data_IF_472968812697
#
_entry.id   IF_472968812697
#
_cell.length_a   1.000
_cell.length_b   1.000
_cell.length_c   1.000
_cell.angle_alpha   90.00
_cell.angle_beta   90.00
_cell.angle_gamma   90.00
#
_symmetry.space_group_name_H-M   'P 1'
#
loop_
_entity.id
_entity.type
_entity.pdbx_description
1 polymer ?
#
# COMPACT_ATOMS: atom_id res chain seq x y z
N UNK A 1 -14.72 -10.71 -2.67
CA UNK A 1 -14.10 -10.53 -1.52
C UNK A 1 -12.61 -11.14 -0.89
N UNK A 2 -11.97 -10.94 -1.84
CA UNK A 2 -10.38 -11.12 -2.02
C UNK A 2 -9.90 -10.10 -0.61
N UNK A 3 -8.57 -10.40 -0.41
CA UNK A 3 -8.19 -9.59 0.84
C UNK A 3 -7.63 -7.63 0.37
N UNK A 4 -7.73 -7.96 -0.94
CA UNK A 4 -7.24 -6.57 -1.48
C UNK A 4 -8.87 -5.61 -1.71
N UNK A 5 -9.32 -6.48 -1.38
CA UNK A 5 -10.78 -5.64 -1.23
C UNK A 5 -11.26 -5.00 -0.33
N UNK A 6 -11.05 -6.03 1.06
CA UNK A 6 -11.84 -5.95 2.29
C UNK A 6 -10.63 -5.01 3.52
N UNK A 7 -9.17 -4.96 2.63
CA UNK A 7 -8.38 -4.04 3.46
C UNK A 7 -7.17 -3.64 2.56
N UNK A 8 -6.64 -2.95 3.00
CA UNK A 8 -5.32 -1.99 2.35
C UNK A 8 -4.45 -2.59 2.15
N UNK A 9 -4.38 -3.68 2.22
CA UNK A 9 -3.03 -5.15 1.96
C UNK A 9 -2.87 -4.43 0.45
N UNK A 10 -1.46 -5.26 -0.04
CA UNK A 10 -0.86 -5.27 -0.99
C UNK A 10 -0.26 -6.55 -1.39
N UNK A 11 -0.85 -7.04 -2.63
CA UNK A 11 -0.69 -8.89 -2.61
C UNK A 11 -0.09 -9.31 -3.91
N UNK A 12 0.86 -9.73 -3.52
CA UNK A 12 1.94 -10.20 -4.88
C UNK A 12 1.52 -11.47 -4.91
N UNK A 13 0.65 -12.27 -6.40
CA UNK A 13 0.48 -13.29 -6.62
C UNK A 13 1.90 -13.65 -7.78
N UNK A 14 2.64 -15.22 -7.63
CA UNK A 14 3.30 -15.52 -8.56
C UNK A 14 2.42 -17.44 -9.14
N UNK A 15 2.33 -17.22 -10.50
CA UNK A 15 2.13 -18.24 -10.70
C UNK A 15 3.35 -19.83 -10.45
N UNK A 16 2.68 -20.90 -9.95
CA UNK A 16 4.20 -21.71 -9.98
C UNK A 16 4.17 -22.54 -10.98
N UNK A 17 3.72 -22.50 -12.03
CA UNK A 17 3.85 -23.14 -13.42
C UNK A 17 4.74 -21.88 -14.47
N UNK A 18 4.34 -20.99 -14.72
CA UNK A 18 4.85 -20.13 -15.68
C UNK A 18 5.67 -18.86 -14.56
N UNK A 19 5.59 -18.65 -13.47
CA UNK A 19 6.56 -17.77 -12.65
C UNK A 19 5.67 -16.31 -13.26
N UNK A 20 4.88 -16.31 -14.23
CA UNK A 20 4.47 -15.07 -14.04
C UNK A 20 3.62 -14.13 -12.75
N UNK A 21 3.92 -12.87 -12.70
CA UNK A 21 3.89 -12.46 -11.25
C UNK A 21 2.86 -11.58 -11.62
N UNK A 22 1.67 -11.21 -10.78
CA UNK A 22 1.02 -10.15 -10.52
C UNK A 22 0.93 -9.62 -9.82
N UNK A 23 0.27 -8.49 -9.47
CA UNK A 23 -0.32 -7.54 -7.76
C UNK A 23 -1.42 -7.18 -7.73
N UNK A 24 -2.05 -7.37 -6.49
CA UNK A 24 -3.67 -6.88 -6.32
C UNK A 24 -3.45 -5.82 -5.68
N UNK A 25 -4.07 -4.63 -5.87
CA UNK A 25 -4.24 -3.89 -5.01
C UNK A 25 -5.47 -2.71 -4.80
N UNK A 26 -6.22 -2.90 -4.07
CA UNK A 26 -7.63 -1.67 -3.98
C UNK A 26 -8.54 -2.75 -4.36
N UNK A 27 -8.45 -4.29 -4.93
CA UNK A 27 -9.36 -4.82 -5.63
C UNK A 27 -9.36 -5.17 -6.92
N UNK A 28 -8.28 -4.47 -7.73
CA UNK A 28 -7.69 -4.40 -8.84
C UNK A 28 -6.66 -5.64 -8.60
N UNK A 29 -6.06 -6.15 -10.09
CA UNK A 29 -5.57 -7.00 -10.29
C UNK A 29 -4.61 -6.82 -11.61
N UNK A 30 -3.58 -6.52 -11.27
CA UNK A 30 -2.16 -5.55 -12.55
C UNK A 30 -1.38 -7.29 -12.75
N UNK A 31 -1.85 -7.85 -14.07
CA UNK A 31 -0.77 -9.09 -14.48
C UNK A 31 0.48 -8.46 -14.89
N UNK A 32 1.06 -9.63 -15.51
CA UNK A 32 2.27 -9.95 -16.67
C UNK A 32 3.29 -8.56 -15.95
N UNK A 33 3.44 -8.61 -14.86
CA UNK A 33 4.65 -7.66 -14.16
C UNK A 33 5.89 -8.26 -13.97
N UNK A 34 7.09 -7.42 -14.86
CA UNK A 34 8.49 -7.97 -14.63
C UNK A 34 8.71 -7.27 -13.26
N UNK A 35 9.87 -7.64 -13.15
CA UNK A 35 10.72 -7.47 -11.62
C UNK A 35 11.08 -5.77 -11.63
N UNK A 36 11.33 -5.28 -12.63
CA UNK A 36 11.16 -3.55 -13.24
C UNK A 36 9.52 -3.01 -12.72
N UNK A 37 9.03 -3.59 -13.58
CA UNK A 37 7.39 -2.62 -12.70
C UNK A 37 7.00 -3.08 -11.93
N UNK A 38 7.18 -4.62 -10.92
CA UNK A 38 6.60 -5.03 -10.14
C UNK A 38 7.22 -3.57 -8.60
N UNK A 39 8.66 -3.64 -8.58
CA UNK A 39 9.32 -2.60 -8.20
C UNK A 39 8.27 -1.23 -7.98
N UNK A 40 8.57 -0.42 -9.52
CA UNK A 40 7.96 0.48 -9.03
C UNK A 40 6.47 0.56 -8.92
N UNK A 41 5.86 -0.18 -8.82
CA UNK A 41 4.72 -0.47 -8.39
C UNK A 41 4.33 -0.67 -6.71
N UNK A 42 5.40 -1.47 -6.48
CA UNK A 42 5.73 -1.02 -5.02
C UNK A 42 6.32 0.02 -3.97
N UNK A 43 7.11 0.43 -4.71
CA UNK A 43 7.79 2.11 -4.49
C UNK A 43 6.84 3.06 -3.90
N UNK A 44 5.48 3.10 -5.23
CA UNK A 44 4.56 4.32 -5.47
C UNK A 44 3.66 4.11 -4.20
N UNK A 45 3.41 2.21 -4.44
CA UNK A 45 2.28 2.46 -3.44
C UNK A 45 2.84 1.83 -1.84
N UNK A 46 3.94 1.72 -1.60
CA UNK A 46 4.39 2.13 -0.41
C UNK A 46 5.02 2.79 0.13
N UNK A 47 5.57 4.09 -0.85
CA UNK A 47 6.17 5.66 -0.44
C UNK A 47 5.57 6.67 -0.16
N UNK A 48 3.98 6.23 -1.17
CA UNK A 48 3.10 6.98 -0.68
C UNK A 48 2.11 6.94 1.13
N UNK A 49 2.40 5.67 1.58
CA UNK A 49 2.03 5.52 2.98
C UNK A 49 3.25 6.26 3.73
N UNK A 50 4.57 6.62 3.75
CA UNK A 50 5.43 7.00 4.41
C UNK A 50 5.93 8.47 4.22
N UNK A 51 4.91 9.49 3.44
CA UNK A 51 4.88 10.31 3.47
C UNK A 51 3.71 10.85 4.28
N UNK A 52 2.08 10.67 3.88
CA UNK A 52 1.62 11.00 5.39
C UNK A 52 1.69 10.61 6.81
N UNK A 53 2.74 10.09 6.93
CA UNK A 53 2.68 9.93 8.66
C UNK A 53 3.81 11.07 9.33
N UNK A 54 4.24 12.05 8.63
CA UNK A 54 5.35 13.24 8.75
C UNK A 54 4.79 14.17 8.47
N UNK A 55 3.77 14.15 8.71
CA UNK A 55 2.59 15.65 8.63
C UNK A 55 1.53 16.09 9.48
N UNK A 56 1.67 15.52 10.76
CA UNK A 56 1.42 16.44 12.26
C UNK A 56 2.92 16.43 12.80
N UNK A 57 2.60 18.11 13.09
CA UNK A 57 3.46 18.62 14.58
C UNK A 57 2.40 18.48 15.41
N UNK A 58 2.49 17.93 16.43
CA UNK A 58 2.04 17.85 17.72
C UNK A 58 1.21 19.64 18.35
N UNK A 59 0.18 19.30 17.96
CA UNK A 59 -1.35 20.23 18.38
C UNK A 59 -2.15 19.92 18.56
N UNK A 60 -2.01 19.23 19.43
CA UNK A 60 -3.31 18.97 21.13
C UNK A 60 -2.80 19.35 22.24
N UNK A 61 -2.11 20.32 22.24
CA UNK A 61 -1.16 20.68 23.39
C UNK A 61 -1.87 21.66 24.05
N UNK A 62 -3.62 22.46 23.57
CA UNK A 62 -4.50 22.84 24.29
C UNK A 62 -5.90 22.16 24.76
N UNK A 63 -5.93 21.88 25.49
CA UNK A 63 -6.30 22.82 26.88
C UNK A 63 -5.94 22.18 28.03
N UNK A 64 -5.50 22.68 28.49
CA UNK A 64 -5.28 22.34 30.23
C UNK A 64 -5.37 24.07 30.95
N UNK A 65 -6.68 24.25 31.35
CA UNK A 65 -7.17 25.23 31.88
C UNK A 65 -9.06 25.58 31.91
N UNK A 66 -9.61 24.47 32.20
CA UNK A 66 -10.84 25.20 33.13
C UNK A 66 -11.60 24.29 33.83
N UNK A 67 -11.65 24.23 35.42
CA UNK A 67 -12.47 23.91 36.12
C UNK A 67 -11.52 23.42 37.72
#
# INVERSE_FOLDING_TARGET
>A
MGITEESDALAVIVSEETGGIALAVGGEIIEGLNAQTLRDHLEEELASQMEEKKSTPALVAREAGDA
#
